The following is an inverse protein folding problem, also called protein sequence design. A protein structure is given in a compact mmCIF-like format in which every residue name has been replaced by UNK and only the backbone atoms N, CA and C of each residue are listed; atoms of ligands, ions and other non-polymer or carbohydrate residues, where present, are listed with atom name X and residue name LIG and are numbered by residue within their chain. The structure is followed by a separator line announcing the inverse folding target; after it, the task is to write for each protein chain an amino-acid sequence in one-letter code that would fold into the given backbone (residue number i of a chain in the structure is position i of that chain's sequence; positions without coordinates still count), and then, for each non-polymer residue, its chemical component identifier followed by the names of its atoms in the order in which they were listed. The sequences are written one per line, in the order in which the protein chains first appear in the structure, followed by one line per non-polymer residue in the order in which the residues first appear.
data_IF_769596946223
#
_entry.id   IF_769596946223
#
_cell.length_a   1.000
_cell.length_b   1.000
_cell.length_c   1.000
_cell.angle_alpha   90.00
_cell.angle_beta   90.00
_cell.angle_gamma   90.00
#
_symmetry.space_group_name_H-M   'P 1'
#
loop_
_entity.id
_entity.type
_entity.pdbx_description
1 polymer ?
#
# COMPACT_ATOMS: atom_id res chain seq x y z
N UNK A 1 -5.25 2.74 1.40
CA UNK A 1 -3.72 3.56 0.57
C UNK A 1 -3.15 4.23 2.43
N UNK A 2 -4.22 5.03 3.12
CA UNK A 2 -4.18 5.46 5.03
C UNK A 2 -3.39 4.25 5.48
N UNK A 3 -3.30 2.94 5.49
CA UNK A 3 -2.78 2.24 6.33
C UNK A 3 -1.71 1.90 6.13
N UNK A 4 -1.19 1.46 4.52
CA UNK A 4 0.28 1.69 3.94
C UNK A 4 1.16 2.83 4.52
N UNK A 5 0.22 4.17 4.26
CA UNK A 5 1.25 5.20 4.62
C UNK A 5 1.41 5.33 6.15
N UNK A 6 0.76 4.76 6.82
CA UNK A 6 1.11 4.86 8.36
C UNK A 6 1.94 3.90 8.63
N UNK A 7 1.86 2.30 8.03
CA UNK A 7 2.79 1.16 8.45
C UNK A 7 4.16 1.99 7.82
N UNK A 8 4.52 2.83 7.10
CA UNK A 8 5.44 2.70 6.00
C UNK A 8 6.11 4.40 7.41
N UNK A 9 5.22 5.44 7.31
CA UNK A 9 5.75 6.07 8.08
C UNK A 9 6.01 5.40 9.62
N UNK A 10 5.44 4.64 10.27
CA UNK A 10 5.72 4.48 11.75
C UNK A 10 4.81 4.92 12.29
N UNK A 11 3.97 5.64 11.75
CA UNK A 11 2.70 5.84 12.80
C UNK A 11 1.48 5.11 12.95
N UNK A 12 0.86 5.19 13.93
CA UNK A 12 -0.52 4.90 14.56
C UNK A 12 -1.52 4.98 12.90
N UNK A 13 -2.27 3.85 12.96
CA UNK A 13 -3.63 3.96 12.32
C UNK A 13 -4.83 4.76 12.32
N UNK A 14 -5.01 6.11 12.25
CA UNK A 14 -6.17 6.86 12.38
C UNK A 14 -6.66 7.08 11.31
N UNK A 15 -8.09 6.78 10.92
CA UNK A 15 -8.49 7.39 9.96
C UNK A 15 -9.85 7.43 10.18
N UNK A 16 -10.39 8.40 9.74
CA UNK A 16 -11.86 9.01 10.41
C UNK A 16 -12.76 9.09 8.94
N UNK A 17 -13.87 8.77 8.18
CA UNK A 17 -14.35 8.44 7.34
C UNK A 17 -14.86 10.11 7.39
N UNK A 18 -14.91 10.53 5.95
CA UNK A 18 -15.00 11.92 5.78
C UNK A 18 -16.46 12.09 5.78
N UNK A 19 -17.55 13.25 5.87
CA UNK A 19 -18.74 13.04 6.45
C UNK A 19 -19.22 13.54 5.27
N UNK A 20 -19.51 12.89 3.96
CA UNK A 20 -20.45 13.04 2.73
C UNK A 20 -21.82 12.46 2.91
N UNK A 21 -22.72 13.35 3.56
CA UNK A 21 -23.47 13.08 2.87
C UNK A 21 -24.20 12.68 1.39
N UNK A 22 -25.04 11.65 1.71
CA UNK A 22 -26.29 11.34 1.19
C UNK A 22 -25.56 10.12 -0.17
N UNK A 23 -23.91 10.02 -0.43
CA UNK A 23 -23.73 8.89 -1.72
C UNK A 23 -23.09 8.04 -0.99
N UNK A 24 -22.51 7.49 0.08
CA UNK A 24 -22.11 6.40 0.71
C UNK A 24 -22.87 5.14 1.74
N UNK A 25 -22.73 4.30 1.55
CA UNK A 25 -23.16 3.38 2.14
C UNK A 25 -22.30 3.27 3.85
N UNK A 26 -21.90 4.15 4.40
CA UNK A 26 -21.46 4.67 5.92
C UNK A 26 -21.32 3.45 6.87
N UNK A 27 -22.47 2.55 7.16
CA UNK A 27 -22.35 1.13 7.35
C UNK A 27 -21.07 -0.15 7.03
N UNK A 28 -21.05 -0.05 5.68
CA UNK A 28 -19.96 -0.91 4.60
C UNK A 28 -18.51 -0.51 4.58
N UNK A 29 -19.03 1.27 4.56
CA UNK A 29 -17.03 1.75 4.68
C UNK A 29 -16.67 1.51 5.86
N UNK A 30 -17.70 1.77 7.09
CA UNK A 30 -16.89 1.65 8.31
C UNK A 30 -16.78 0.48 8.36
N UNK A 31 -17.33 -1.01 8.27
CA UNK A 31 -16.76 -2.45 8.32
C UNK A 31 -15.25 -2.28 7.72
N UNK A 32 -15.26 -1.60 6.41
CA UNK A 32 -13.64 -1.56 6.07
C UNK A 32 -12.65 -0.92 6.69
N UNK A 33 -12.93 0.19 7.45
CA UNK A 33 -12.03 0.93 7.93
C UNK A 33 -11.55 0.05 9.42
N UNK A 34 -12.53 -0.70 10.03
CA UNK A 34 -12.55 -1.50 11.15
C UNK A 34 -11.28 -2.63 10.26
N UNK A 35 -11.89 -3.44 9.40
CA UNK A 35 -11.07 -4.46 8.99
C UNK A 35 -9.62 -4.27 8.45
N UNK A 36 -9.19 -2.55 8.17
CA UNK A 36 -7.91 -2.39 7.81
C UNK A 36 -7.55 -1.95 9.05
N UNK A 37 -7.93 -1.98 10.17
CA UNK A 37 -7.39 -1.19 11.39
C UNK A 37 -7.26 -2.60 12.03
N UNK A 38 -7.79 -3.45 11.64
CA UNK A 38 -7.35 -5.16 12.42
C UNK A 38 -6.18 -5.59 11.72
N UNK A 39 -5.96 -5.25 10.16
CA UNK A 39 -4.94 -5.73 9.77
C UNK A 39 -3.77 -5.20 9.97
N UNK A 40 -3.31 -3.66 10.34
CA UNK A 40 -2.91 -3.01 10.74
C UNK A 40 -2.08 -3.40 11.75
N UNK A 41 -2.89 -3.91 13.12
CA UNK A 41 -2.87 -4.51 14.13
C UNK A 41 -2.15 -5.69 14.35
N UNK A 42 -2.67 -6.31 12.90
CA UNK A 42 -1.95 -7.93 13.42
C UNK A 42 -0.92 -7.59 12.69
N UNK A 43 -0.18 -6.54 11.25
CA UNK A 43 0.87 -7.05 10.96
C UNK A 43 1.91 -6.57 11.61
N UNK A 44 1.81 -5.41 12.64
CA UNK A 44 2.43 -4.41 13.51
C UNK A 44 2.69 -6.13 14.25
N UNK A 45 2.07 -6.31 15.10
CA UNK A 45 2.08 -7.33 16.57
C UNK A 45 3.05 -8.53 15.50
N UNK A 46 3.13 -8.79 14.81
CA UNK A 46 3.58 -10.32 13.87
C UNK A 46 5.40 -9.42 13.38
N UNK A 47 5.32 -8.21 13.01
CA UNK A 47 6.71 -7.13 12.66
C UNK A 47 6.98 -7.60 14.17
N UNK A 48 7.16 -6.85 14.94
CA UNK A 48 7.10 -7.04 16.65
C UNK A 48 7.39 -8.03 16.45
N UNK A 49 6.72 -8.86 16.81
CA UNK A 49 7.31 -10.44 17.54
C UNK A 49 8.52 -11.07 16.52
N UNK A 50 8.37 -11.13 15.42
CA UNK A 50 9.22 -11.28 14.50
C UNK A 50 10.89 -10.68 14.76
N UNK A 51 10.89 -9.56 14.69
CA UNK A 51 12.22 -8.36 15.40
C UNK A 51 12.61 -8.76 16.74
N UNK A 52 11.76 -9.02 17.47
CA UNK A 52 11.78 -9.30 19.24
C UNK A 52 12.61 -10.99 18.92
N UNK A 53 11.90 -12.19 18.13
CA UNK A 53 12.40 -13.02 18.52
C UNK A 53 14.05 -12.96 17.78
N UNK A 54 13.98 -12.07 16.59
CA UNK A 54 15.70 -12.06 16.28
C UNK A 54 16.56 -11.22 17.24
N UNK A 55 16.05 -10.27 18.14
CA UNK A 55 16.59 -9.78 19.11
C UNK A 55 17.21 -10.33 20.15
N UNK A 56 15.99 -11.27 20.52
CA UNK A 56 16.72 -12.30 21.85
C UNK A 56 17.58 -13.31 21.43
N UNK A 57 17.65 -13.59 20.26
CA UNK A 57 18.23 -14.70 19.49
C UNK A 57 19.63 -13.91 19.39
N UNK A 58 19.50 -12.92 19.10
CA UNK A 58 20.71 -11.92 19.01
C UNK A 58 21.76 -11.96 20.39
N UNK A 59 20.84 -11.55 21.21
CA UNK A 59 21.33 -11.07 22.61
C UNK A 59 21.91 -12.72 23.38
N UNK A 60 21.45 -13.93 22.84
CA UNK A 60 22.04 -14.83 23.44
C UNK A 60 23.24 -15.12 23.29
N UNK A 61 24.00 -14.50 22.29
CA UNK A 61 25.27 -14.81 22.13
C UNK A 61 26.08 -14.13 23.00
N UNK A 62 25.60 -12.78 23.48
CA UNK A 62 26.33 -11.86 24.34
C UNK A 62 27.19 -12.45 25.44
N UNK A 63 26.24 -13.62 26.19
CA UNK A 63 27.16 -14.38 27.43
C UNK A 63 27.95 -15.58 26.57
N UNK A 64 28.11 -15.66 24.74
CA UNK A 64 28.83 -16.54 25.15
C UNK A 64 30.19 -15.72 24.93
N UNK A 65 30.28 -14.54 24.24
CA UNK A 65 31.10 -13.75 23.46
C UNK A 65 31.98 -13.21 24.53
N UNK A 66 31.34 -13.26 25.92
CA UNK A 66 31.74 -12.46 26.86
C UNK A 66 32.61 -13.57 27.43
N UNK A 67 32.22 -14.93 27.89
CA UNK A 67 33.32 -15.72 28.21
C UNK A 67 34.05 -16.12 27.75
N UNK A 68 34.04 -16.12 25.95
CA UNK A 68 35.64 -16.21 25.12
C UNK A 68 36.10 -15.19 25.26
N UNK A 69 36.05 -13.73 25.52
CA UNK A 69 36.65 -12.56 25.56
C UNK A 69 37.33 -13.12 27.07
N UNK A 70 36.64 -13.13 28.38
CA UNK A 70 37.22 -13.41 29.27
C UNK A 70 38.25 -14.66 29.47
N UNK A 71 37.82 -15.57 28.61
CA UNK A 71 38.89 -17.17 28.52
C UNK A 71 40.37 -16.59 27.46
N UNK A 72 39.86 -16.06 26.61
CA UNK A 72 41.53 -15.34 25.98
C UNK A 72 42.06 -14.61 26.92
N UNK A 73 41.58 -13.95 27.30
CA UNK A 73 42.28 -12.96 28.54
C UNK A 73 43.24 -13.82 29.38
N UNK A 74 43.10 -14.67 29.82
CA UNK A 74 43.47 -15.72 30.84
C UNK A 74 44.22 -16.60 30.30
N UNK A 75 44.11 -17.03 28.57
CA UNK A 75 45.00 -17.38 27.98
C UNK A 75 46.05 -16.76 28.14
N UNK A 76 46.61 -15.66 27.54
CA UNK A 76 47.26 -14.15 26.89
C UNK A 76 48.14 -14.29 28.31
N UNK A 77 47.44 -14.29 29.75
CA UNK A 77 48.10 -13.87 30.82
C UNK A 77 48.52 -15.22 31.08
N UNK A 78 48.56 -16.71 30.47
CA UNK A 78 49.30 -18.12 31.05
C UNK A 78 50.47 -18.15 29.83
N UNK A 79 50.32 -17.27 28.77
CA UNK A 79 51.17 -17.61 27.81
C UNK A 79 52.48 -16.86 27.95
N UNK A 80 52.03 -15.64 28.55
CA UNK A 80 53.28 -14.73 29.27
C UNK A 80 53.98 -15.31 29.72
N UNK A 81 53.09 -15.67 30.97
CA UNK A 81 53.91 -16.72 31.96
C UNK A 81 55.11 -17.82 31.57
N UNK A 82 54.45 -18.61 30.62
CA UNK A 82 55.31 -19.86 30.08
C UNK A 82 56.53 -19.00 28.71
N UNK A 83 55.61 -18.27 28.08
CA UNK A 83 56.86 -16.92 27.43
C UNK A 83 58.75 -16.46 28.30
N UNK A 84 57.79 -16.50 29.47
CA UNK A 84 59.04 -15.85 30.50
C UNK A 84 59.99 -17.12 30.94
N UNK A 85 59.04 -18.30 31.40
CA UNK A 85 59.95 -19.57 31.70
C UNK A 85 60.67 -19.99 30.69
N UNK A 86 60.17 -20.01 29.05
CA UNK A 86 60.98 -20.42 27.78
C UNK A 86 62.19 -19.74 27.93
N UNK A 87 61.98 -17.98 28.07
CA UNK A 87 63.24 -17.02 27.86
C UNK A 87 64.41 -17.84 29.14
N UNK A 88 63.74 -17.99 30.60
CA UNK A 88 64.46 -18.38 31.50
C UNK A 88 65.52 -19.51 30.80
N UNK A 89 64.50 -20.59 30.90
CA UNK A 89 64.85 -21.88 30.85
C UNK A 89 66.05 -21.93 29.27
N UNK A 90 65.91 -21.37 28.58
CA UNK A 90 67.06 -21.04 27.15
C UNK A 90 68.27 -20.30 27.79
N UNK A 91 68.05 -19.16 28.64
CA UNK A 91 69.35 -19.06 29.07
C UNK A 91 70.13 -19.78 29.63
N UNK A 92 69.25 -20.65 31.00
CA UNK A 92 69.97 -22.05 31.85
C UNK A 92 70.79 -23.17 30.82
N UNK A 93 69.75 -23.10 29.91
CA UNK A 93 70.20 -24.51 28.65
C UNK A 93 71.51 -23.37 27.74
N UNK A 94 71.80 -22.50 27.43
CA UNK A 94 72.69 -21.81 27.17
C UNK A 94 73.92 -21.94 27.79
N UNK A 95 73.81 -21.53 29.00
CA UNK A 95 75.16 -21.53 30.07
C UNK A 95 75.45 -23.33 30.51
N UNK A 96 74.55 -24.12 29.91
CA UNK A 96 74.79 -25.76 30.30
C UNK A 96 74.44 -26.05 31.40
N UNK A 97 73.33 -25.58 32.32
CA UNK A 97 72.84 -25.30 33.62
C UNK A 97 71.45 -26.53 33.44
N UNK A 98 70.92 -26.46 32.68
CA UNK A 98 69.83 -27.38 32.27
C UNK A 98 69.56 -27.86 31.00
N UNK A 99 68.99 -29.48 30.91
CA UNK A 99 69.04 -30.03 29.70
C UNK A 99 68.50 -29.42 28.79
N UNK A 100 68.66 -29.58 27.34
CA UNK A 100 68.29 -28.90 26.00
C UNK A 100 66.93 -29.86 25.93
N UNK A 101 66.62 -31.12 26.78
CA UNK A 101 65.33 -31.51 26.82
C UNK A 101 64.28 -30.60 27.35
N UNK A 102 64.70 -30.25 28.56
CA UNK A 102 63.92 -29.13 28.99
C UNK A 102 63.47 -28.22 28.80
N UNK A 103 64.02 -27.52 27.69
CA UNK A 103 64.11 -26.38 27.24
C UNK A 103 62.71 -26.67 25.98
N UNK A 104 63.04 -27.87 25.00
CA UNK A 104 61.97 -27.99 24.08
C UNK A 104 60.55 -28.72 24.91
N UNK A 105 61.04 -29.69 25.95
CA UNK A 105 59.61 -29.53 26.83
C UNK A 105 58.21 -27.98 26.78
N UNK A 106 59.21 -26.88 27.54
CA UNK A 106 58.54 -25.88 27.77
C UNK A 106 58.01 -25.09 26.76
N UNK A 107 58.91 -25.01 25.26
CA UNK A 107 58.67 -24.78 23.91
C UNK A 107 57.25 -25.37 23.32
N UNK A 108 57.30 -26.76 23.91
CA UNK A 108 56.06 -27.87 23.31
C UNK A 108 54.72 -27.14 24.23
N UNK A 109 54.97 -26.78 25.63
CA UNK A 109 54.02 -26.52 26.29
C UNK A 109 53.76 -24.61 25.58
N UNK A 110 54.27 -23.59 25.61
CA UNK A 110 53.97 -22.70 24.88
C UNK A 110 53.24 -22.97 23.38
N UNK A 111 53.88 -24.03 22.73
CA UNK A 111 52.88 -23.85 21.17
C UNK A 111 52.11 -24.53 21.53
N UNK A 112 51.47 -25.35 22.90
CA UNK A 112 49.62 -26.46 22.58
C UNK A 112 49.19 -24.99 23.15
N UNK A 113 49.55 -24.40 24.02
CA UNK A 113 48.57 -23.17 24.98
C UNK A 113 48.44 -22.20 23.55
N UNK A 114 49.69 -21.83 22.91
CA UNK A 114 49.25 -20.77 21.76
C UNK A 114 48.02 -21.44 20.68
N UNK A 115 47.94 -23.21 20.49
CA UNK A 115 47.05 -23.42 19.84
C UNK A 115 45.47 -23.43 20.17
N UNK A 116 45.94 -23.44 21.40
CA UNK A 116 44.55 -23.17 22.47
C UNK A 116 43.56 -22.37 22.49
N UNK A 117 44.97 -21.04 23.07
CA UNK A 117 44.01 -19.38 22.49
C UNK A 117 43.89 -19.36 21.24
N UNK A 118 44.39 -19.65 20.22
CA UNK A 118 44.05 -19.41 19.01
C UNK A 118 42.37 -20.25 18.33
N UNK A 119 42.59 -21.29 18.83
CA UNK A 119 40.78 -21.91 19.00
C UNK A 119 40.16 -21.52 20.09
N UNK A 120 39.91 -20.47 20.82
CA UNK A 120 39.36 -20.00 21.76
C UNK A 120 38.72 -18.43 20.90
N UNK A 121 39.79 -17.63 20.46
CA UNK A 121 39.75 -16.37 18.96
C UNK A 121 38.94 -16.75 18.18
N UNK A 122 39.16 -18.62 17.88
CA UNK A 122 38.24 -18.91 16.22
C UNK A 122 37.24 -19.00 16.84
N UNK A 123 36.39 -19.57 18.29
CA UNK A 123 35.13 -19.34 18.19
C UNK A 123 34.48 -18.29 18.46
N UNK A 124 35.26 -17.02 19.30
CA UNK A 124 34.95 -16.06 19.21
C UNK A 124 34.14 -15.33 18.23
N UNK A 125 35.07 -15.34 17.22
CA UNK A 125 35.21 -14.95 15.53
C UNK A 125 33.82 -15.51 15.30
N UNK A 126 33.43 -16.99 15.27
CA UNK A 126 31.90 -17.49 15.16
C UNK A 126 31.20 -17.01 15.58
N UNK A 127 31.18 -16.57 17.11
CA UNK A 127 29.83 -15.95 18.09
C UNK A 127 29.65 -14.70 17.69
N UNK A 128 30.49 -13.78 17.41
CA UNK A 128 30.38 -12.46 16.49
C UNK A 128 29.98 -12.67 14.97
N UNK A 129 30.35 -13.37 14.30
CA UNK A 129 29.87 -13.78 13.04
C UNK A 129 28.32 -14.27 13.03
N UNK A 130 28.27 -14.83 13.78
CA UNK A 130 26.59 -15.71 13.60
C UNK A 130 25.63 -14.73 14.75
N UNK A 131 26.20 -13.29 15.73
CA UNK A 131 25.38 -12.13 15.44
C UNK A 131 25.77 -11.19 14.69
N UNK A 132 26.29 -11.20 13.94
CA UNK A 132 26.22 -10.51 12.43
C UNK A 132 25.13 -11.06 11.62
N UNK A 133 25.34 -11.88 11.54
CA UNK A 133 24.18 -12.52 10.63
C UNK A 133 22.73 -12.61 10.98
N UNK A 134 22.33 -12.39 12.37
CA UNK A 134 21.52 -11.79 13.19
C UNK A 134 20.75 -10.09 12.35
N UNK A 135 21.91 -9.50 12.75
CA UNK A 135 21.43 -8.10 12.79
C UNK A 135 21.53 -7.86 11.35
N UNK A 136 22.01 -8.51 10.14
CA UNK A 136 21.45 -8.79 8.84
C UNK A 136 20.42 -9.06 8.70
N UNK A 137 19.63 -10.12 9.26
CA UNK A 137 18.21 -10.62 9.07
C UNK A 137 17.53 -9.72 9.51
N UNK A 138 17.69 -8.71 10.68
CA UNK A 138 16.73 -7.70 11.08
C UNK A 138 16.58 -6.74 10.03
N UNK A 139 17.31 -5.99 9.42
CA UNK A 139 17.71 -5.39 8.16
C UNK A 139 16.61 -6.00 7.04
N UNK A 140 17.38 -7.15 6.43
CA UNK A 140 16.34 -7.97 5.79
C UNK A 140 14.97 -7.97 5.93
N UNK A 141 14.51 -8.06 7.36
CA UNK A 141 13.29 -8.02 7.53
C UNK A 141 12.36 -6.58 7.13
N UNK A 142 13.07 -5.33 8.10
CA UNK A 142 12.56 -4.56 7.76
C UNK A 142 12.59 -3.95 6.34
N UNK A 143 13.75 -4.17 5.36
CA UNK A 143 13.64 -3.97 3.76
C UNK A 143 12.95 -4.79 3.25
N UNK A 144 12.37 -5.99 3.51
CA UNK A 144 11.53 -6.91 2.94
C UNK A 144 9.57 -5.94 2.88
N UNK A 145 9.71 -5.56 4.38
CA UNK A 145 8.77 -5.12 4.83
C UNK A 145 8.54 -3.70 3.95
N UNK A 146 9.50 -2.92 3.63
CA UNK A 146 9.36 -1.73 3.24
C UNK A 146 9.06 -2.20 1.59
N UNK A 147 9.27 -2.82 1.35
CA UNK A 147 9.54 -3.28 -0.27
C UNK A 147 7.73 -3.65 -0.44
N UNK A 148 7.38 -4.60 0.71
CA UNK A 148 5.56 -5.33 0.35
C UNK A 148 5.04 -3.78 0.08
N UNK A 149 4.96 -2.70 0.91
CA UNK A 149 4.48 -1.30 1.32
C UNK A 149 4.55 -0.89 0.36
N UNK A 150 5.66 -1.03 -0.09
CA UNK A 150 5.63 -0.13 -1.54
C UNK A 150 5.26 -0.09 -2.54
N UNK A 151 5.14 -1.95 -3.09
CA UNK A 151 4.80 -2.41 -3.73
C UNK A 151 2.91 -2.83 -3.97
N UNK A 152 2.35 -2.53 -2.62
CA UNK A 152 0.95 -2.73 -2.61
C UNK A 152 0.27 -1.25 -2.75
N UNK A 153 1.70 -0.11 -2.40
CA UNK A 153 0.99 1.34 -2.58
C UNK A 153 0.99 1.52 -3.74
N UNK A 154 2.39 0.97 -5.05
CA UNK A 154 2.09 1.37 -6.21
C UNK A 154 0.26 0.52 -6.91
N UNK A 155 0.61 -0.58 -6.70
CA UNK A 155 -0.90 -1.39 -6.95
C UNK A 155 -2.26 -0.71 -6.94
N UNK A 156 -2.26 -0.39 -5.42
CA UNK A 156 -3.61 0.67 -4.76
C UNK A 156 -3.44 2.07 -5.79
N UNK A 157 -2.30 2.54 -5.98
CA UNK A 157 -2.28 3.51 -6.87
C UNK A 157 -2.73 3.63 -8.60
N UNK A 158 -2.38 2.76 -9.16
CA UNK A 158 -3.03 2.29 -10.35
C UNK A 158 -4.05 1.91 -10.33
N UNK A 159 -4.71 1.24 -9.30
CA UNK A 159 -6.16 0.47 -9.06
C UNK A 159 -7.13 1.91 -9.21
N UNK A 160 -6.28 2.89 -8.42
CA UNK A 160 -7.38 4.02 -8.10
C UNK A 160 -7.61 4.61 -9.27
N UNK A 161 -6.01 4.83 -10.15
CA UNK A 161 -6.24 6.10 -11.13
C UNK A 161 -7.14 4.94 -12.37
N UNK A 162 -6.87 3.76 -12.57
CA UNK A 162 -8.16 3.19 -13.29
C UNK A 162 -9.52 3.53 -13.29
N UNK A 163 -10.09 3.33 -11.90
CA UNK A 163 -11.23 3.63 -11.34
C UNK A 163 -11.26 4.75 -11.61
N UNK A 164 -10.60 6.02 -11.37
CA UNK A 164 -10.89 7.38 -11.80
C UNK A 164 -11.77 7.67 -13.26
N UNK A 165 -10.41 6.84 -14.27
CA UNK A 165 -10.45 7.42 -15.53
C UNK A 165 -12.13 6.43 -16.16
N UNK A 166 -12.36 5.45 -15.56
CA UNK A 166 -13.92 4.46 -15.11
C UNK A 166 -14.90 5.83 -15.06
N UNK A 167 -14.50 6.62 -13.93
CA UNK A 167 -15.73 7.34 -13.25
C UNK A 167 -15.72 8.40 -14.44
N UNK A 168 -14.84 9.13 -14.81
CA UNK A 168 -14.77 9.56 -15.91
C UNK A 168 -15.60 9.47 -17.43
N UNK A 169 -14.98 8.51 -17.88
CA UNK A 169 -15.87 7.79 -19.20
C UNK A 169 -17.25 7.24 -18.37
N UNK A 170 -17.53 6.76 -17.28
CA UNK A 170 -18.79 6.97 -17.33
C UNK A 170 -20.07 8.06 -17.19
N UNK A 171 -19.39 9.02 -16.45
CA UNK A 171 -19.80 10.35 -16.25
C UNK A 171 -20.15 11.00 -17.45
N UNK A 172 -19.09 10.71 -18.66
CA UNK A 172 -18.98 11.36 -20.02
C UNK A 172 -20.51 10.99 -20.74
N UNK A 173 -20.49 9.76 -20.70
CA UNK A 173 -21.88 8.92 -21.39
C UNK A 173 -23.03 9.02 -20.83
N UNK A 174 -22.99 9.62 -19.64
CA UNK A 174 -24.29 10.16 -18.84
C UNK A 174 -24.61 11.54 -19.13
N UNK A 175 -23.66 12.23 -19.27
CA UNK A 175 -23.96 13.52 -19.70
C UNK A 175 -24.47 13.70 -21.51
N UNK A 176 -23.84 12.47 -22.05
CA UNK A 176 -24.07 12.82 -23.68
C UNK A 176 -25.42 12.13 -23.90
N UNK A 177 -25.90 11.00 -22.80
CA UNK A 177 -27.25 10.73 -22.77
C UNK A 177 -28.40 11.47 -22.41
N UNK A 178 -28.14 12.44 -21.54
CA UNK A 178 -28.80 13.68 -20.71
C UNK A 178 -29.15 14.70 -22.01
N UNK A 179 -27.81 14.61 -22.60
CA UNK A 179 -28.06 15.67 -23.91
C UNK A 179 -28.95 15.16 -25.34
N UNK A 180 -28.60 13.99 -25.24
CA UNK A 180 -29.49 13.45 -26.07
C UNK A 180 -31.13 13.10 -25.82
N UNK A 181 -31.27 12.76 -24.60
CA UNK A 181 -32.63 12.78 -24.20
C UNK A 181 -33.47 14.61 -23.64
N UNK A 182 -32.53 15.15 -23.73
CA UNK A 182 -33.24 16.11 -23.58
C UNK A 182 -33.46 17.28 -25.51
N UNK A 183 -32.38 16.50 -26.41
CA UNK A 183 -32.77 16.86 -27.54
C UNK A 183 -33.96 16.10 -28.43
N UNK A 184 -33.96 15.47 -28.13
CA UNK A 184 -35.53 14.33 -28.30
C UNK A 184 -36.46 15.18 -27.31
N UNK A 185 -36.58 15.34 -26.62
CA UNK A 185 -37.53 15.68 -25.77
C UNK A 185 -38.06 17.22 -26.22
N UNK A 186 -37.27 17.66 -26.90
CA UNK A 186 -37.62 19.25 -27.51
C UNK A 186 -37.95 18.84 -28.96
N UNK A 187 -37.83 17.75 -29.43
CA UNK A 187 -38.10 17.33 -31.14
C UNK A 187 -39.71 16.85 -31.11
N UNK A 188 -40.09 16.49 -29.66
CA UNK A 188 -41.42 16.15 -29.79
C UNK A 188 -42.34 17.52 -30.25
N UNK A 189 -42.28 17.84 -31.42
CA UNK A 189 -42.96 18.71 -31.75
C UNK A 189 -44.36 17.96 -32.35
N UNK A 190 -45.61 18.68 -31.79
CA UNK A 190 -47.16 18.18 -32.19
C UNK A 190 -47.46 18.94 -33.08
N UNK A 191 -47.54 18.74 -34.16
CA UNK A 191 -47.78 19.20 -35.46
C UNK A 191 -49.61 19.37 -35.22
N UNK A 192 -50.14 20.58 -35.22
CA UNK A 192 -51.58 20.99 -35.06
C UNK A 192 -52.42 21.39 -36.19
N UNK A 193 -53.05 20.72 -36.96
CA UNK A 193 -53.97 21.20 -37.75
C UNK A 193 -55.29 21.61 -38.05
N UNK A 194 -55.51 22.81 -37.79
CA UNK A 194 -56.81 23.72 -37.75
C UNK A 194 -57.12 24.27 -39.52
N UNK A 195 -58.28 24.01 -39.33
CA UNK A 195 -59.38 23.63 -40.50
C UNK A 195 -60.21 25.32 -40.45
N UNK A 196 -60.62 26.21 -41.45
CA UNK A 196 -61.52 26.86 -41.48
C UNK A 196 -62.11 26.81 -42.99
N UNK A 197 -63.30 27.97 -42.60
CA UNK A 197 -63.85 27.42 -44.16
C UNK A 197 -64.47 28.69 -44.37
N UNK A 198 -64.37 29.43 -45.46
CA UNK A 198 -65.03 30.63 -45.74
C UNK A 198 -65.95 30.35 -46.69
N UNK A 199 -67.16 30.74 -45.77
CA UNK A 199 -68.21 30.24 -47.09
C UNK A 199 -69.03 31.87 -47.25
N UNK A 200 -69.58 31.77 -48.50
CA UNK A 200 -70.59 33.13 -48.61
C UNK A 200 -72.02 33.09 -48.25
N UNK A 201 -72.01 34.11 -47.54
CA UNK A 201 -73.62 34.27 -46.73
C UNK A 201 -73.78 35.94 -47.28
N UNK A 202 -75.06 35.94 -47.73
CA UNK A 202 -75.74 37.12 -48.03
C UNK A 202 -74.32 38.37 -48.94
N UNK A 203 -73.79 37.81 -49.79
CA UNK A 203 -72.90 38.11 -50.63
C UNK A 203 -71.39 38.45 -49.76
N UNK A 204 -71.07 38.16 -48.44
CA UNK A 204 -69.83 38.13 -48.11
C UNK A 204 -69.36 36.84 -47.58
N UNK A 205 -67.96 37.10 -47.61
CA UNK A 205 -67.20 36.24 -47.47
C UNK A 205 -66.92 35.72 -45.54
N UNK A 206 -67.70 34.92 -45.00
CA UNK A 206 -67.23 34.92 -43.86
C UNK A 206 -66.80 33.56 -43.43
N UNK A 207 -65.66 33.68 -42.17
CA UNK A 207 -64.77 32.72 -42.24
C UNK A 207 -65.55 32.25 -40.80
N UNK A 208 -65.23 30.90 -40.95
CA UNK A 208 -66.13 30.03 -39.61
C UNK A 208 -65.03 29.18 -39.31
N UNK A 209 -64.30 28.76 -38.39
CA UNK A 209 -63.75 27.35 -37.68
C UNK A 209 -64.63 26.18 -38.02
N UNK A 210 -63.44 25.53 -38.61
CA UNK A 210 -64.18 23.65 -39.05
C UNK A 210 -63.53 22.73 -38.70
N UNK A 211 -64.03 21.61 -38.27
CA UNK A 211 -63.22 20.44 -38.28
C UNK A 211 -63.34 19.32 -38.86
N UNK A 212 -62.75 17.99 -39.00
CA UNK A 212 -63.11 17.11 -39.72
C UNK A 212 -64.18 16.49 -39.98
N UNK A 213 -65.21 16.86 -39.42
CA UNK A 213 -66.90 16.45 -39.85
C UNK A 213 -67.67 17.82 -39.86
N UNK A 214 -67.13 18.68 -40.57
CA UNK A 214 -67.94 19.84 -40.70
C UNK A 214 -68.23 19.64 -42.07
N UNK A 215 -69.81 19.95 -42.30
CA UNK A 215 -70.37 19.43 -43.83
C UNK A 215 -69.56 20.90 -44.58
N UNK A 216 -69.00 20.75 -45.83
CA UNK A 216 -68.44 21.48 -46.98
C UNK A 216 -69.96 21.59 -48.04
N UNK A 217 -70.80 23.01 -48.30
CA UNK A 217 -71.57 23.27 -48.83
C UNK A 217 -70.84 23.66 -50.31
N UNK A 218 -71.56 23.77 -51.79
CA UNK A 218 -71.11 24.24 -52.81
C UNK A 218 -70.40 25.64 -53.10
N UNK A 219 -69.13 26.19 -53.35
CA UNK A 219 -69.00 27.44 -52.90
C UNK A 219 -67.97 27.73 -51.61
N UNK A 220 -68.00 27.06 -50.55
CA UNK A 220 -67.39 27.00 -49.66
C UNK A 220 -65.55 27.19 -50.30
N UNK A 221 -64.57 27.72 -49.47
CA UNK A 221 -63.18 27.61 -49.60
C UNK A 221 -62.97 27.02 -47.97
N UNK A 222 -61.83 25.90 -48.11
CA UNK A 222 -61.26 25.28 -46.95
C UNK A 222 -59.65 25.77 -47.16
N UNK A 223 -59.83 26.30 -45.88
CA UNK A 223 -58.34 26.48 -45.39
C UNK A 223 -57.80 26.03 -44.53
N UNK A 224 -56.50 25.02 -44.91
CA UNK A 224 -55.98 23.81 -43.97
C UNK A 224 -54.52 24.94 -43.28
N UNK A 225 -54.38 24.78 -41.93
CA UNK A 225 -53.69 25.65 -41.70
C UNK A 225 -52.39 24.42 -40.55
N UNK A 226 -51.26 24.28 -40.95
CA UNK A 226 -50.46 23.77 -40.12
C UNK A 226 -49.49 24.11 -38.86
N UNK A 227 -49.80 24.35 -38.04
CA UNK A 227 -49.01 24.87 -36.77
C UNK A 227 -48.37 23.81 -36.21
N UNK A 228 -47.01 23.96 -36.02
CA UNK A 228 -46.00 23.66 -35.68
C UNK A 228 -46.25 24.08 -33.95
N UNK A 229 -46.43 23.37 -32.66
CA UNK A 229 -46.74 24.17 -31.29
C UNK A 229 -45.72 22.81 -30.75
N UNK A 230 -44.22 23.76 -30.35
CA UNK A 230 -43.52 22.59 -29.32
C UNK A 230 -44.37 22.98 -27.58
N UNK A 231 -44.72 21.18 -27.10
CA UNK A 231 -44.64 21.86 -25.92
C UNK A 231 -44.04 21.47 -25.04
N UNK A 232 -43.91 22.37 -24.41
CA UNK A 232 -43.05 22.79 -23.33
C UNK A 232 -43.71 22.17 -22.14
N UNK A 233 -43.19 20.62 -22.18
CA UNK A 233 -43.24 20.03 -20.61
C UNK A 233 -41.94 20.73 -19.47
N UNK A 234 -42.76 21.56 -18.99
CA UNK A 234 -41.52 22.07 -17.95
C UNK A 234 -41.98 20.91 -16.68
N UNK A 235 -41.05 19.68 -16.93
CA UNK A 235 -40.54 19.33 -15.71
C UNK A 235 -40.44 19.88 -14.69
N UNK A 236 -40.82 20.14 -13.62
CA UNK A 236 -40.53 20.73 -12.24
C UNK A 236 -40.19 19.41 -11.41
N UNK A 237 -38.55 19.26 -11.68
CA UNK A 237 -37.92 18.56 -10.20
C UNK A 237 -38.02 18.93 -9.16
N UNK A 238 -39.12 18.14 -7.99
CA UNK A 238 -38.87 18.82 -6.94
C UNK A 238 -37.66 18.12 -6.10
#
# INVERSE_FOLDING_TARGET
QARILAEMAGSEFDYTLPDRDGILDKPAMQRVVDVEATLFRTRRDVLHAQEKALMDQRASYDPEISALDQSIKLYDEEMALIAQDVAATKTLADQKLTAQSRLREVQRNYSAAQRDELEQRSFLARARQNQLDIDQRIVELHSSRANENASDLRDLNLSMSLNDQKMASLLATLTELKRQADSTAAAVMTMTTSYSISRLVDGQHTQVPADEQTAIEPGDILRVEQKLTSNGVRLSLN
#
